data_IF_575375479244
#
_entry.id   IF_575375479244
#
_cell.length_a   1.000
_cell.length_b   1.000
_cell.length_c   1.000
_cell.angle_alpha   90.00
_cell.angle_beta   90.00
_cell.angle_gamma   90.00
#
_symmetry.space_group_name_H-M   'P 1'
#
loop_
_entity.id
_entity.type
_entity.pdbx_description
1 polymer ?
#
# COMPACT_ATOMS: atom_id res chain seq x y z
N UNK A 1 -9.02 10.62 11.24
CA UNK A 1 -10.10 10.21 10.09
C UNK A 1 -10.16 9.05 9.90
N UNK A 2 -11.56 8.85 11.03
CA UNK A 2 -12.32 7.97 10.92
C UNK A 2 -13.22 7.47 9.57
N UNK A 3 -12.89 6.74 8.77
CA UNK A 3 -13.39 6.12 7.83
C UNK A 3 -14.80 5.33 8.24
N UNK A 4 -15.86 6.29 8.29
CA UNK A 4 -17.26 5.51 8.42
C UNK A 4 -17.43 5.15 7.25
N UNK A 5 -16.98 3.80 6.69
CA UNK A 5 -18.06 2.94 6.00
C UNK A 5 -18.89 2.81 6.45
N UNK A 6 -19.96 3.87 5.83
CA UNK A 6 -21.30 2.78 5.86
C UNK A 6 -21.73 1.37 5.70
N UNK A 7 -21.67 0.36 6.88
CA UNK A 7 -22.25 -0.64 6.59
C UNK A 7 -23.31 -0.86 5.67
N UNK A 8 -23.14 -0.48 4.39
CA UNK A 8 -24.25 -1.68 3.56
C UNK A 8 -23.88 -2.69 2.79
N UNK A 9 -23.46 -3.80 3.67
CA UNK A 9 -23.56 -4.72 2.68
C UNK A 9 -24.66 -5.53 2.65
N UNK A 10 -25.13 -6.08 1.84
CA UNK A 10 -26.20 -7.07 1.70
C UNK A 10 -27.04 -6.95 1.20
N UNK A 11 -28.09 -5.69 1.53
CA UNK A 11 -29.46 -5.14 1.51
C UNK A 11 -29.22 -5.16 -0.14
N UNK A 12 -28.70 -4.14 -0.55
CA UNK A 12 -28.62 -3.89 -2.11
C UNK A 12 -28.66 -5.10 -3.30
N UNK A 13 -27.84 -6.41 -2.50
CA UNK A 13 -27.36 -7.66 -3.14
C UNK A 13 -28.98 -8.26 -3.45
N UNK A 14 -29.98 -8.11 -2.18
CA UNK A 14 -31.23 -9.20 -2.37
C UNK A 14 -32.23 -7.71 -2.95
N UNK A 15 -32.22 -6.47 -2.84
CA UNK A 15 -33.21 -5.58 -3.52
C UNK A 15 -32.87 -6.10 -5.47
N UNK A 16 -31.73 -6.40 -5.86
CA UNK A 16 -31.64 -6.54 -7.39
C UNK A 16 -32.18 -8.01 -7.47
N UNK A 17 -32.13 -8.67 -6.50
CA UNK A 17 -32.91 -10.16 -6.71
C UNK A 17 -33.77 -10.15 -7.54
N UNK A 18 -34.87 -9.46 -7.09
CA UNK A 18 -36.45 -9.13 -7.39
C UNK A 18 -36.20 -8.55 -8.15
N UNK A 19 -35.82 -8.05 -9.47
CA UNK A 19 -35.98 -7.48 -10.58
C UNK A 19 -35.71 -8.82 -11.81
N UNK A 20 -34.93 -9.53 -11.02
CA UNK A 20 -34.01 -10.79 -12.44
C UNK A 20 -35.45 -11.37 -12.72
N UNK A 21 -36.66 -11.23 -12.56
CA UNK A 21 -37.72 -12.43 -13.18
C UNK A 21 -37.89 -12.75 -14.57
N UNK A 22 -37.11 -11.28 -15.57
CA UNK A 22 -37.67 -11.22 -16.82
C UNK A 22 -36.29 -11.00 -18.19
N UNK A 23 -35.53 -11.19 -17.41
CA UNK A 23 -33.95 -10.96 -17.80
C UNK A 23 -33.39 -11.93 -18.51
N UNK A 24 -32.44 -11.87 -19.44
CA UNK A 24 -31.87 -12.74 -20.58
C UNK A 24 -30.81 -13.55 -19.59
N UNK A 25 -31.12 -14.87 -19.95
CA UNK A 25 -29.60 -15.44 -19.35
C UNK A 25 -29.27 -16.32 -19.73
N UNK A 26 -28.09 -16.42 -19.64
CA UNK A 26 -26.47 -17.14 -20.66
C UNK A 26 -25.57 -17.82 -19.86
N UNK A 27 -25.54 -19.08 -20.56
CA UNK A 27 -25.02 -20.33 -19.36
C UNK A 27 -23.91 -20.76 -20.24
N UNK A 28 -22.60 -21.28 -20.31
CA UNK A 28 -21.82 -22.18 -20.43
C UNK A 28 -21.40 -23.20 -19.49
N UNK A 29 -21.35 -24.29 -20.19
CA UNK A 29 -20.64 -25.65 -19.08
C UNK A 29 -19.27 -25.58 -19.65
N UNK A 30 -18.79 -26.92 -18.24
CA UNK A 30 -17.57 -27.47 -18.45
C UNK A 30 -17.90 -28.72 -19.50
N UNK A 31 -16.69 -29.35 -19.91
CA UNK A 31 -16.83 -30.35 -20.82
C UNK A 31 -17.66 -31.64 -20.06
N UNK A 32 -17.55 -31.85 -18.85
CA UNK A 32 -18.44 -32.73 -17.75
C UNK A 32 -19.89 -32.09 -17.83
N UNK A 33 -20.09 -31.40 -18.00
CA UNK A 33 -21.59 -30.67 -18.15
C UNK A 33 -21.92 -30.00 -16.84
N UNK A 34 -20.83 -29.53 -15.96
CA UNK A 34 -21.18 -28.84 -15.23
C UNK A 34 -21.25 -27.48 -15.09
N UNK A 35 -22.02 -26.20 -14.69
CA UNK A 35 -22.11 -25.32 -14.94
C UNK A 35 -20.85 -24.41 -14.40
N UNK A 36 -20.44 -23.75 -15.69
CA UNK A 36 -18.99 -23.44 -15.58
C UNK A 36 -19.29 -21.41 -15.58
N UNK A 37 -20.41 -20.95 -16.27
CA UNK A 37 -20.85 -19.32 -15.94
C UNK A 37 -22.29 -18.88 -16.25
N UNK A 38 -22.54 -18.25 -15.61
CA UNK A 38 -24.14 -17.64 -16.01
C UNK A 38 -24.11 -15.91 -15.59
N UNK A 39 -24.77 -15.81 -17.06
CA UNK A 39 -24.72 -14.28 -17.14
C UNK A 39 -25.97 -13.81 -17.26
N UNK A 40 -26.25 -12.69 -16.07
CA UNK A 40 -27.92 -12.43 -16.36
C UNK A 40 -28.38 -10.56 -16.71
N UNK A 41 -28.37 -10.36 -17.78
CA UNK A 41 -28.26 -9.50 -18.13
C UNK A 41 -28.46 -9.18 -19.87
N UNK A 42 -28.09 -8.00 -20.38
CA UNK A 42 -27.76 -7.62 -21.84
C UNK A 42 -26.18 -7.95 -22.27
N UNK A 43 -26.31 -8.81 -23.10
CA UNK A 43 -24.62 -9.45 -23.75
C UNK A 43 -24.23 -7.90 -24.43
N UNK A 44 -24.76 -6.96 -25.29
CA UNK A 44 -24.05 -6.25 -25.98
C UNK A 44 -24.92 -4.73 -25.66
N UNK A 45 -24.35 -3.64 -25.52
CA UNK A 45 -22.87 -3.89 -24.03
C UNK A 45 -23.51 -4.74 -23.08
N UNK A 46 -22.27 -5.29 -22.38
CA UNK A 46 -22.47 -6.35 -21.32
C UNK A 46 -23.25 -5.37 -20.01
N UNK A 47 -23.85 -5.63 -19.70
CA UNK A 47 -25.04 -4.99 -18.63
C UNK A 47 -25.89 -6.19 -17.73
N UNK A 48 -25.65 -6.11 -16.68
CA UNK A 48 -26.16 -7.15 -15.35
C UNK A 48 -24.60 -8.32 -14.56
N UNK A 49 -25.50 -8.91 -14.28
CA UNK A 49 -24.39 -10.06 -13.36
C UNK A 49 -23.86 -11.18 -14.53
N UNK A 50 -22.50 -11.35 -14.02
CA UNK A 50 -22.26 -12.72 -14.44
C UNK A 50 -21.26 -13.00 -13.27
N UNK A 51 -21.83 -14.52 -13.19
CA UNK A 51 -20.91 -15.50 -12.24
C UNK A 51 -20.32 -16.82 -12.81
N UNK A 52 -18.96 -16.50 -12.41
CA UNK A 52 -18.27 -18.15 -12.69
C UNK A 52 -18.74 -18.77 -11.62
N UNK A 53 -18.32 -20.53 -12.03
CA UNK A 53 -18.18 -21.50 -11.23
C UNK A 53 -17.34 -22.31 -10.99
N UNK A 54 -16.60 -22.77 -9.67
CA UNK A 54 -15.52 -23.99 -10.01
C UNK A 54 -16.05 -25.28 -10.62
N UNK A 55 -15.21 -26.07 -11.16
CA UNK A 55 -15.87 -27.21 -11.14
C UNK A 55 -16.46 -28.19 -10.33
N UNK A 56 -16.42 -28.16 -8.89
CA UNK A 56 -17.28 -28.46 -7.68
C UNK A 56 -18.16 -28.15 -7.91
N UNK A 57 -19.08 -26.81 -8.71
CA UNK A 57 -20.48 -26.52 -8.72
C UNK A 57 -20.21 -24.84 -7.43
N UNK A 58 -19.36 -24.69 -7.09
CA UNK A 58 -19.55 -23.74 -6.02
C UNK A 58 -19.01 -22.84 -6.88
N UNK A 59 -19.48 -21.68 -6.23
CA UNK A 59 -19.49 -20.06 -6.77
C UNK A 59 -18.11 -19.69 -6.45
N UNK A 60 -17.56 -19.41 -7.45
CA UNK A 60 -15.94 -18.70 -7.82
C UNK A 60 -15.89 -17.21 -7.97
N UNK A 61 -17.14 -16.96 -8.59
CA UNK A 61 -16.99 -15.25 -8.69
C UNK A 61 -18.36 -14.35 -9.09
N UNK A 62 -18.40 -13.31 -8.64
CA UNK A 62 -19.48 -12.76 -9.41
C UNK A 62 -19.00 -11.37 -9.64
N UNK A 63 -19.09 -11.11 -10.36
CA UNK A 63 -19.06 -9.39 -11.09
C UNK A 63 -20.26 -8.95 -11.36
N UNK A 64 -20.17 -7.67 -11.40
CA UNK A 64 -21.48 -6.58 -11.58
C UNK A 64 -20.81 -5.82 -13.01
N UNK A 65 -21.64 -5.49 -14.24
CA UNK A 65 -21.21 -5.08 -15.39
C UNK A 65 -21.66 -3.90 -15.44
N UNK A 66 -21.50 -2.47 -16.08
CA UNK A 66 -22.63 -1.61 -16.79
C UNK A 66 -21.45 -1.23 -18.18
N UNK A 67 -22.05 -1.33 -19.04
CA UNK A 67 -21.47 -0.81 -20.66
C UNK A 67 -19.88 -1.46 -20.75
N UNK A 68 -20.32 -3.24 -20.54
CA UNK A 68 -18.85 -3.51 -20.90
C UNK A 68 -17.18 -3.58 -19.73
N UNK A 69 -17.88 -2.84 -18.73
CA UNK A 69 -16.67 -2.30 -17.78
C UNK A 69 -17.40 -3.30 -16.50
N UNK A 70 -16.48 -3.38 -15.72
CA UNK A 70 -16.71 -3.97 -14.32
C UNK A 70 -17.15 -2.76 -13.46
N UNK A 71 -18.32 -2.58 -12.40
CA UNK A 71 -18.85 -1.35 -11.73
C UNK A 71 -18.85 -2.09 -10.58
N UNK A 72 -19.07 -1.12 -9.29
CA UNK A 72 -19.05 -1.21 -8.05
C UNK A 72 -18.44 -2.68 -7.48
N UNK A 73 -18.78 -3.73 -7.87
CA UNK A 73 -17.46 -4.61 -6.98
C UNK A 73 -17.41 -6.35 -7.76
N UNK A 74 -16.34 -6.85 -7.75
CA UNK A 74 -16.30 -8.30 -7.55
C UNK A 74 -15.92 -8.79 -6.66
N UNK A 75 -17.17 -10.31 -6.44
CA UNK A 75 -16.57 -11.13 -4.86
C UNK A 75 -16.07 -12.08 -5.51
N UNK A 76 -15.12 -12.58 -4.87
CA UNK A 76 -14.50 -14.46 -5.11
C UNK A 76 -14.55 -14.77 -3.96
N UNK A 77 -15.25 -16.48 -4.50
CA UNK A 77 -15.44 -17.18 -3.37
C UNK A 77 -14.15 -18.18 -3.58
N UNK A 78 -13.74 -18.97 -1.79
CA UNK A 78 -13.24 -19.95 -1.15
C UNK A 78 -13.88 -21.72 -2.50
N UNK A 79 -13.30 -22.47 -3.14
CA UNK A 79 -13.69 -23.35 -3.47
C UNK A 79 -14.12 -24.56 -2.86
N UNK A 80 -13.28 -25.02 -1.96
CA UNK A 80 -14.01 -25.93 -0.73
C UNK A 80 -14.82 -25.51 0.26
N UNK A 81 -15.40 -24.28 0.37
CA UNK A 81 -16.42 -23.66 1.48
C UNK A 81 -17.36 -22.80 0.80
N UNK A 82 -18.53 -23.74 0.86
CA UNK A 82 -19.78 -22.86 -0.10
C UNK A 82 -20.31 -21.82 0.46
N UNK A 83 -20.33 -20.91 -0.44
CA UNK A 83 -20.33 -19.62 -0.58
C UNK A 83 -20.02 -18.75 0.72
N UNK A 84 -18.95 -19.06 1.16
CA UNK A 84 -17.84 -18.25 1.60
C UNK A 84 -16.51 -17.04 0.74
N UNK A 85 -17.17 -16.71 1.15
CA UNK A 85 -16.22 -15.51 0.73
C UNK A 85 -14.25 -14.84 0.75
N UNK A 86 -14.00 -15.20 -0.08
CA UNK A 86 -12.56 -15.48 -0.07
C UNK A 86 -11.70 -13.56 -0.54
N UNK A 87 -12.55 -12.91 -1.17
CA UNK A 87 -11.83 -11.72 -1.64
C UNK A 87 -13.31 -10.77 -1.70
N UNK A 88 -13.32 -9.56 -1.89
CA UNK A 88 -14.06 -8.20 -2.20
C UNK A 88 -13.16 -7.40 -3.26
N UNK A 89 -13.18 -7.04 -4.46
CA UNK A 89 -12.93 -5.94 -4.78
C UNK A 89 -13.89 -4.71 -5.24
N UNK A 90 -13.76 -3.59 -4.61
CA UNK A 90 -14.38 -2.61 -4.88
C UNK A 90 -14.03 -1.92 -5.90
N UNK A 91 -14.55 -1.49 -6.96
CA UNK A 91 -14.25 -0.85 -8.20
C UNK A 91 -14.35 0.88 -7.58
N UNK A 92 -12.93 1.89 -7.97
CA UNK A 92 -13.37 3.52 -8.39
C UNK A 92 -12.22 4.10 -9.14
N UNK A 93 -12.02 4.62 -9.88
CA UNK A 93 -12.12 5.69 -10.91
C UNK A 93 -10.80 5.34 -11.62
N UNK A 94 -9.80 5.11 -10.52
CA UNK A 94 -8.17 4.92 -10.80
C UNK A 94 -7.63 3.52 -10.13
N UNK A 95 -8.57 3.37 -9.37
CA UNK A 95 -7.89 2.16 -8.08
C UNK A 95 -8.81 1.05 -7.92
N UNK A 96 -9.01 -0.06 -7.27
CA UNK A 96 -9.35 -1.01 -6.22
C UNK A 96 -9.33 -1.83 -5.23
N UNK A 97 -10.00 -1.15 -4.01
CA UNK A 97 -9.80 -1.38 -2.91
C UNK A 97 -10.50 -2.97 -2.23
N UNK A 98 -9.51 -3.88 -2.07
CA UNK A 98 -9.54 -5.27 -1.89
C UNK A 98 -10.00 -5.25 -0.45
N UNK A 99 -10.58 -6.31 -0.28
CA UNK A 99 -10.61 -6.71 1.35
C UNK A 99 -11.05 -8.32 1.19
N UNK A 100 -9.99 -9.09 1.97
CA UNK A 100 -9.63 -10.46 2.31
C UNK A 100 -10.03 -11.13 3.07
N UNK A 101 -10.71 -12.33 3.02
CA UNK A 101 -10.64 -13.16 4.20
C UNK A 101 -10.17 -14.78 4.44
N UNK A 102 -10.32 -14.80 5.52
CA UNK A 102 -10.25 -16.59 5.46
C UNK A 102 -10.96 -17.38 5.58
N UNK A 103 -11.45 -18.68 5.81
CA UNK A 103 -12.40 -19.54 5.49
C UNK A 103 -13.43 -19.36 6.74
N UNK A 104 -13.24 -18.74 7.70
CA UNK A 104 -14.19 -18.34 8.62
C UNK A 104 -14.85 -17.06 8.76
N UNK A 105 -14.33 -16.36 7.29
CA UNK A 105 -15.01 -14.99 7.20
C UNK A 105 -14.57 -13.75 8.30
N UNK A 106 -13.36 -14.28 8.58
CA UNK A 106 -12.69 -12.86 9.33
C UNK A 106 -11.66 -12.52 8.43
N UNK A 107 -11.54 -10.79 8.34
CA UNK A 107 -10.53 -10.13 7.38
C UNK A 107 -9.47 -10.57 7.63
N UNK A 108 -8.35 -10.87 6.41
CA UNK A 108 -7.02 -11.11 6.68
C UNK A 108 -6.15 -10.10 6.28
N UNK A 109 -6.97 -9.48 4.95
CA UNK A 109 -5.94 -8.04 4.78
C UNK A 109 -6.78 -7.11 3.99
N UNK A 110 -6.64 -5.95 3.69
CA UNK A 110 -7.48 -4.31 3.15
C UNK A 110 -6.43 -3.89 2.77
N UNK A 111 -6.39 -2.92 1.91
CA UNK A 111 -5.41 -2.68 1.16
C UNK A 111 -6.35 -2.12 -0.34
N UNK A 112 -5.24 -0.83 -0.90
CA UNK A 112 -5.78 -0.25 -2.56
C UNK A 112 -4.69 -1.04 -3.64
N UNK A 113 -5.06 -1.56 -4.56
CA UNK A 113 -4.19 -1.39 -5.90
C UNK A 113 -4.77 -1.09 -7.27
N UNK A 114 -3.56 -0.81 -8.42
CA UNK A 114 -3.97 -0.58 -9.33
C UNK A 114 -5.30 -0.74 -9.87
N UNK A 115 -5.97 0.02 -10.77
CA UNK A 115 -7.12 -0.80 -11.66
C UNK A 115 -6.49 -2.00 -12.26
N UNK A 116 -6.01 -1.71 -13.29
CA UNK A 116 -5.42 -2.93 -13.99
C UNK A 116 -4.90 -4.02 -13.61
N UNK A 117 -4.00 -4.15 -12.06
CA UNK A 117 -3.51 -4.76 -11.56
C UNK A 117 -3.93 -5.02 -10.11
N UNK A 118 -4.62 -5.52 -9.72
CA UNK A 118 -5.06 -6.38 -8.37
C UNK A 118 -3.62 -6.37 -7.12
N UNK A 119 -2.35 -6.69 -7.94
CA UNK A 119 -1.09 -7.69 -7.75
C UNK A 119 -0.84 -6.36 -7.21
N UNK A 120 -0.51 -5.13 -7.50
CA UNK A 120 -0.17 -3.56 -7.58
C UNK A 120 -0.66 -3.56 -6.45
N UNK A 121 0.21 -3.01 -5.53
CA UNK A 121 -0.50 -2.79 -4.26
C UNK A 121 -0.03 -1.04 -3.94
N UNK A 122 -0.96 -0.08 -3.87
CA UNK A 122 -0.55 0.72 -3.62
C UNK A 122 -1.04 1.54 -2.09
N UNK A 123 -0.54 2.17 -1.86
CA UNK A 123 -0.70 3.24 -0.43
C UNK A 123 -0.60 2.13 0.80
N UNK A 124 -1.16 1.91 1.77
CA UNK A 124 -1.46 1.32 3.06
C UNK A 124 -2.54 0.06 2.79
N UNK A 125 -1.44 -1.27 3.21
CA UNK A 125 -2.50 -2.04 3.94
C UNK A 125 -2.25 -2.85 4.93
N UNK A 126 -3.02 -2.65 5.38
CA UNK A 126 -3.60 -3.77 6.77
C UNK A 126 -3.90 -4.89 6.70
N UNK A 127 -3.01 -5.91 7.41
CA UNK A 127 -2.74 -7.18 7.71
C UNK A 127 -3.57 -7.36 9.05
N UNK A 128 -4.18 -8.79 9.14
CA UNK A 128 -5.02 -9.09 10.12
C UNK A 128 -4.75 -10.00 11.13
N UNK A 129 -4.27 -10.70 12.02
CA UNK A 129 -4.37 -11.50 12.54
C UNK A 129 -5.79 -12.28 13.09
N UNK A 130 -5.58 -13.48 13.67
CA UNK A 130 -7.20 -14.07 14.06
C UNK A 130 -8.45 -13.05 14.70
N UNK A 131 -9.62 -13.29 14.65
CA UNK A 131 -10.10 -12.17 15.17
C UNK A 131 -9.76 -10.67 15.05
N UNK A 132 -9.78 -10.10 13.45
CA UNK A 132 -9.93 -8.80 13.41
C UNK A 132 -8.74 -8.34 13.77
N UNK A 133 -8.27 -8.53 14.96
CA UNK A 133 -6.72 -7.85 15.17
C UNK A 133 -5.59 -7.34 14.40
N UNK A 134 -5.63 -6.01 13.84
CA UNK A 134 -4.53 -5.65 13.12
C UNK A 134 -3.28 -5.74 13.68
N UNK A 135 -2.74 -6.65 12.60
CA UNK A 135 -0.93 -7.56 13.20
C UNK A 135 -0.21 -6.69 12.47
N UNK A 136 -0.25 -5.95 11.36
CA UNK A 136 0.90 -5.12 10.78
C UNK A 136 -0.21 -4.09 9.52
N UNK A 137 0.60 -3.08 9.71
CA UNK A 137 0.17 -2.01 8.46
C UNK A 137 1.36 -1.91 7.65
N UNK A 138 1.08 -1.77 6.31
CA UNK A 138 2.48 -1.88 5.29
C UNK A 138 2.43 -0.96 4.28
N UNK A 139 3.28 0.22 3.83
CA UNK A 139 2.83 1.05 3.16
C UNK A 139 3.97 0.63 1.60
N UNK A 140 3.38 1.16 0.86
CA UNK A 140 3.45 0.79 -0.71
C UNK A 140 3.64 1.55 -1.80
N UNK A 141 4.97 2.41 -2.08
CA UNK A 141 4.92 3.23 -3.05
C UNK A 141 5.68 2.62 -4.48
N UNK A 142 5.30 3.78 -5.22
CA UNK A 142 5.37 3.50 -6.66
C UNK A 142 6.72 3.95 -6.94
N UNK A 143 7.83 3.23 -7.37
CA UNK A 143 8.77 3.96 -7.65
C UNK A 143 9.30 3.29 -9.18
N UNK A 144 9.88 4.03 -10.55
CA UNK A 144 9.79 3.46 -11.39
C UNK A 144 8.79 2.74 -11.97
N UNK A 145 7.67 2.44 -11.78
CA UNK A 145 6.61 1.84 -12.76
C UNK A 145 6.08 0.71 -11.58
N UNK A 146 6.73 0.30 -10.62
CA UNK A 146 6.79 -0.74 -9.94
C UNK A 146 6.61 -0.45 -8.34
N UNK A 147 5.85 -1.09 -7.77
CA UNK A 147 5.03 -1.42 -6.63
C UNK A 147 6.04 -2.10 -5.48
N UNK A 148 6.83 -0.67 -4.66
CA UNK A 148 7.66 -1.48 -3.36
C UNK A 148 6.71 -1.11 -2.31
N UNK A 149 7.56 -1.75 -0.71
CA UNK A 149 7.27 -1.74 0.25
C UNK A 149 8.35 -0.71 0.95
N UNK A 150 7.62 0.80 1.02
CA UNK A 150 8.28 1.71 1.95
C UNK A 150 8.27 1.41 3.21
N UNK A 151 7.30 1.07 4.17
CA UNK A 151 7.41 0.87 5.85
C UNK A 151 6.63 0.11 6.15
N UNK A 152 6.99 -0.35 7.10
CA UNK A 152 5.89 -1.59 8.04
C UNK A 152 6.06 -1.58 9.32
N UNK A 153 4.71 -0.82 9.74
CA UNK A 153 4.16 -0.58 11.13
C UNK A 153 3.88 -2.16 11.85
N UNK A 154 4.33 -3.24 12.87
CA UNK A 154 4.01 -3.85 13.52
C UNK A 154 2.95 -3.73 14.26
N UNK A 155 2.11 -4.41 14.98
CA UNK A 155 0.79 -3.87 15.81
C UNK A 155 1.08 -4.44 17.49
N UNK A 156 0.72 -4.34 18.19
CA UNK A 156 0.58 -4.90 19.63
C UNK A 156 -0.49 -5.24 19.92
N UNK A 157 -1.43 -6.19 20.93
CA UNK A 157 -2.72 -6.42 21.25
C UNK A 157 -3.43 -5.19 21.45
N UNK A 158 -3.41 -4.12 21.82
CA UNK A 158 -3.88 -2.58 21.95
C UNK A 158 -4.32 -1.75 20.56
N UNK A 159 -2.87 -2.37 19.63
CA UNK A 159 -3.12 -1.28 18.46
C UNK A 159 -1.99 -1.00 18.40
N UNK A 160 -0.74 -0.25 19.52
CA UNK A 160 0.65 0.44 19.08
C UNK A 160 1.69 -0.17 18.35
N UNK A 161 2.45 0.93 17.82
CA UNK A 161 2.94 -0.19 16.60
C UNK A 161 4.14 -0.50 17.91
N UNK A 162 5.06 -1.85 17.54
CA UNK A 162 5.67 -2.45 18.19
C UNK A 162 7.25 -1.45 18.12
N UNK A 163 7.42 -1.57 19.14
CA UNK A 163 9.17 -1.07 18.59
C UNK A 163 10.30 -1.91 18.60
N UNK A 164 11.00 -2.04 18.14
CA UNK A 164 11.75 -3.83 17.72
C UNK A 164 11.33 -3.74 16.60
N UNK A 165 10.27 -3.64 16.04
CA UNK A 165 10.21 -4.16 14.60
C UNK A 165 9.45 -3.72 13.53
N UNK A 166 9.82 -3.81 12.70
CA UNK A 166 9.53 -3.40 11.06
C UNK A 166 10.59 -2.41 10.79
N UNK A 167 10.14 -1.41 9.68
CA UNK A 167 11.12 -0.41 8.75
C UNK A 167 10.22 0.80 9.04
N UNK A 168 10.28 1.68 9.94
CA UNK A 168 9.58 2.44 9.60
C UNK A 168 10.58 4.55 10.51
N UNK A 169 10.42 5.19 9.65
CA UNK A 169 11.25 6.72 10.01
C UNK A 169 10.02 7.57 10.96
N UNK A 170 10.60 7.99 11.44
CA UNK A 170 9.99 9.22 12.42
C UNK A 170 10.82 10.79 11.83
N UNK A 171 9.15 11.06 11.47
CA UNK A 171 9.74 12.65 11.01
C UNK A 171 9.42 13.66 11.86
N UNK A 172 10.18 14.28 12.47
CA UNK A 172 9.96 15.36 13.40
C UNK A 172 9.89 16.46 12.81
N UNK A 173 8.84 17.76 12.76
CA UNK A 173 9.14 18.93 12.39
C UNK A 173 8.03 19.55 12.91
N UNK A 174 7.89 20.55 12.39
CA UNK A 174 6.93 21.77 12.68
C UNK A 174 6.10 22.22 11.46
N UNK A 175 4.70 22.32 11.35
CA UNK A 175 4.06 22.29 10.78
C UNK A 175 3.84 23.98 10.02
N UNK A 176 3.88 24.58 10.74
CA UNK A 176 4.06 26.27 10.67
C UNK A 176 5.51 26.85 11.18
N UNK A 177 6.09 27.87 10.15
CA UNK A 177 7.22 28.37 10.94
C UNK A 177 6.91 30.03 9.82
N UNK A 178 8.00 30.79 10.84
CA UNK A 178 7.79 32.50 10.22
C UNK A 178 8.59 32.63 8.90
N UNK A 179 8.42 33.73 8.21
CA UNK A 179 9.58 33.57 6.87
C UNK A 179 11.31 33.96 7.37
N UNK A 180 11.95 33.51 7.17
CA UNK A 180 13.42 33.99 7.58
C UNK A 180 13.87 32.45 8.49
N UNK A 181 13.09 31.88 9.23
CA UNK A 181 13.50 31.16 10.25
C UNK A 181 14.24 29.87 9.07
N UNK A 182 15.15 28.96 10.52
CA UNK A 182 15.50 28.33 10.36
C UNK A 182 14.80 26.64 10.18
N UNK A 183 13.86 26.27 9.43
CA UNK A 183 13.01 24.73 9.16
C UNK A 183 14.07 23.85 9.80
N UNK A 184 14.07 23.11 10.76
CA UNK A 184 14.62 22.12 11.05
C UNK A 184 14.28 20.58 10.62
N UNK A 185 14.90 19.94 10.15
CA UNK A 185 13.75 18.82 9.75
C UNK A 185 14.97 17.96 10.16
N UNK A 186 14.16 16.72 11.00
CA UNK A 186 14.97 15.32 11.49
C UNK A 186 14.42 14.31 10.98
N UNK A 187 14.63 13.33 10.80
CA UNK A 187 14.50 11.99 10.00
C UNK A 187 15.61 11.21 10.93
N UNK A 188 14.41 10.21 11.63
CA UNK A 188 15.23 9.18 12.30
C UNK A 188 14.72 7.90 12.35
N UNK A 189 15.33 6.88 11.66
CA UNK A 189 15.04 5.62 11.31
C UNK A 189 14.85 5.14 12.40
N UNK A 190 14.02 4.58 13.02
CA UNK A 190 13.26 3.87 14.38
C UNK A 190 14.14 2.46 14.10
N UNK A 191 13.58 1.88 13.16
CA UNK A 191 13.65 0.21 12.94
C UNK A 191 14.43 0.24 11.77
N UNK A 192 15.82 -0.25 11.68
CA UNK A 192 17.11 -0.24 10.40
C UNK A 192 16.42 -2.02 9.90
N UNK A 193 16.46 -1.96 8.55
CA UNK A 193 15.95 -3.19 7.69
C UNK A 193 17.20 -3.60 7.50
N UNK A 194 18.25 -3.70 7.75
CA UNK A 194 19.55 -3.90 7.03
C UNK A 194 20.63 -4.61 9.03
N UNK A 195 19.66 -4.07 9.96
CA UNK A 195 20.23 -4.07 11.40
C UNK A 195 20.70 -2.66 11.81
N UNK A 196 21.63 -2.69 12.91
CA UNK A 196 22.30 -1.78 13.81
C UNK A 196 23.43 -1.07 13.24
N UNK A 197 23.88 -1.59 11.80
CA UNK A 197 25.23 -1.56 11.08
C UNK A 197 24.76 -0.60 9.86
N UNK A 198 23.52 -0.98 9.64
CA UNK A 198 23.21 0.41 8.35
C UNK A 198 23.27 1.43 8.79
N UNK A 199 23.43 2.51 7.95
CA UNK A 199 23.49 3.91 7.54
C UNK A 199 22.29 4.17 6.91
N UNK A 200 22.23 5.26 7.17
CA UNK A 200 21.10 6.35 5.99
C UNK A 200 21.49 7.34 5.29
N UNK A 201 21.07 7.64 4.03
CA UNK A 201 21.29 8.95 3.58
C UNK A 201 19.65 9.33 2.95
N UNK A 202 19.45 10.79 2.81
CA UNK A 202 18.47 11.24 2.30
C UNK A 202 18.74 12.28 0.98
N UNK A 203 18.05 11.90 -0.05
CA UNK A 203 18.33 12.10 -1.78
C UNK A 203 17.23 13.13 -1.58
N UNK A 204 17.61 14.79 -1.99
CA UNK A 204 16.08 15.41 -2.22
C UNK A 204 17.05 15.95 -3.71
N UNK A 205 15.67 16.39 -4.32
CA UNK A 205 15.91 17.42 -5.34
C UNK A 205 16.34 18.24 -4.98
N UNK A 206 17.04 19.32 -5.96
CA UNK A 206 17.13 20.81 -5.65
C UNK A 206 15.50 21.71 -6.57
N UNK A 207 15.13 20.93 -7.05
CA UNK A 207 13.74 21.42 -7.76
C UNK A 207 12.95 20.04 -7.80
N UNK A 208 12.08 20.51 -6.71
CA UNK A 208 11.00 19.15 -6.58
C UNK A 208 9.80 19.30 -7.94
N UNK A 209 9.71 19.99 -8.77
CA UNK A 209 8.87 19.80 -9.68
C UNK A 209 9.50 18.95 -11.11
N UNK A 210 10.99 18.78 -10.74
CA UNK A 210 11.22 18.24 -11.76
C UNK A 210 11.20 16.52 -11.46
N UNK A 211 10.91 16.22 -10.12
CA UNK A 211 10.64 15.06 -9.47
C UNK A 211 9.54 14.21 -10.33
N UNK A 212 9.34 13.04 -10.81
CA UNK A 212 8.07 12.58 -11.07
C UNK A 212 7.71 12.18 -9.50
N UNK A 213 6.39 11.63 -9.97
CA UNK A 213 5.37 10.66 -8.98
C UNK A 213 5.72 9.80 -8.41
N UNK A 214 6.76 9.11 -9.33
CA UNK A 214 6.47 7.55 -9.53
C UNK A 214 8.06 7.59 -9.57
N UNK A 215 8.53 9.04 -8.97
CA UNK A 215 10.71 8.51 -8.42
C UNK A 215 11.18 8.06 -9.82
N UNK A 216 10.75 7.85 -11.11
CA UNK A 216 11.91 7.32 -11.89
C UNK A 216 13.18 8.08 -12.41
N UNK A 217 12.95 9.52 -12.20
CA UNK A 217 14.02 10.21 -12.65
C UNK A 217 14.61 10.67 -11.09
N UNK A 218 14.73 10.06 -10.37
CA UNK A 218 15.20 10.66 -9.42
C UNK A 218 17.17 10.57 -9.00
N UNK A 219 17.36 9.60 -9.99
CA UNK A 219 19.23 9.40 -10.17
C UNK A 219 19.39 10.54 -11.83
N UNK A 220 18.43 10.92 -12.13
CA UNK A 220 18.31 12.03 -13.63
C UNK A 220 18.79 12.93 -12.90
N UNK A 221 17.96 13.81 -12.65
CA UNK A 221 17.76 15.36 -11.85
C UNK A 221 18.15 15.88 -11.06
N UNK A 222 19.04 16.83 -10.72
CA UNK A 222 20.04 17.76 -9.97
C UNK A 222 19.17 17.03 -8.31
N UNK A 223 20.38 17.05 -7.31
CA UNK A 223 19.62 16.79 -6.59
C UNK A 223 21.09 16.92 -5.24
N UNK A 224 20.45 17.33 -3.71
CA UNK A 224 21.32 17.08 -2.91
C UNK A 224 21.24 15.58 -2.22
N UNK A 225 22.17 15.67 -1.31
CA UNK A 225 22.72 14.15 -0.14
C UNK A 225 22.61 15.05 0.82
N UNK A 226 21.94 14.36 2.07
CA UNK A 226 22.01 14.61 3.38
C UNK A 226 22.50 13.53 4.11
N UNK A 227 23.82 13.51 4.44
CA UNK A 227 24.25 12.06 5.00
C UNK A 227 24.22 11.96 7.03
N UNK A 228 24.27 10.98 7.47
CA UNK A 228 23.72 10.95 8.59
C UNK A 228 24.69 11.08 9.44
N UNK A 229 23.98 12.03 10.57
CA UNK A 229 24.86 12.65 11.83
C UNK A 229 26.16 11.97 12.29
N UNK A 230 26.92 10.81 11.85
CA UNK A 230 27.62 10.13 11.30
C UNK A 230 28.56 9.68 10.68
N UNK A 231 28.39 10.73 9.71
CA UNK A 231 28.76 11.25 8.52
C UNK A 231 28.62 12.11 7.57
N UNK A 232 28.06 13.29 8.39
CA UNK A 232 28.10 14.79 8.15
C UNK A 232 29.26 15.67 8.19
N UNK A 233 30.20 14.94 9.12
CA UNK A 233 31.42 15.39 9.58
C UNK A 233 31.40 16.60 10.23
N UNK A 234 30.03 16.61 11.09
CA UNK A 234 30.18 17.50 12.22
C UNK A 234 30.28 17.07 13.41
N UNK A 235 31.54 17.54 14.44
CA UNK A 235 31.46 16.80 15.74
C UNK A 235 30.30 17.87 16.46
N UNK A 236 29.86 16.39 17.13
CA UNK A 236 28.79 16.71 18.08
C UNK A 236 29.24 15.73 19.93
N UNK A 237 29.96 16.53 20.41
CA UNK A 237 30.27 15.97 21.83
C UNK A 237 29.56 15.61 22.86
N UNK A 238 28.06 16.16 22.70
CA UNK A 238 26.80 16.23 23.69
C UNK A 238 25.99 15.41 23.40
N UNK A 239 26.10 14.39 22.08
CA UNK A 239 25.27 13.40 21.85
C UNK A 239 25.96 12.24 22.58
N UNK A 240 24.71 11.49 23.54
CA UNK A 240 24.98 10.07 24.26
C UNK A 240 25.82 8.94 23.34
N UNK A 241 26.13 8.20 23.53
CA UNK A 241 27.56 7.20 22.82
C UNK A 241 25.91 6.34 22.67
N UNK A 242 25.25 5.92 23.15
CA UNK A 242 23.94 4.81 22.74
C UNK A 242 23.04 5.12 21.76
N UNK A 243 23.09 6.79 21.41
CA UNK A 243 22.42 7.43 20.24
C UNK A 243 22.56 6.71 18.73
N UNK A 244 21.81 6.13 17.76
CA UNK A 244 22.32 5.35 16.82
C UNK A 244 22.68 6.57 15.95
N UNK A 245 23.08 7.43 15.83
CA UNK A 245 23.83 9.03 15.18
C UNK A 245 23.98 8.16 13.45
N UNK A 246 23.69 6.96 13.18
CA UNK A 246 23.84 6.48 11.46
C UNK A 246 22.78 6.30 11.46
N UNK A 247 21.67 6.09 12.10
CA UNK A 247 20.10 6.04 11.64
C UNK A 247 19.45 7.41 11.83
N UNK A 248 20.19 8.84 12.43
CA UNK A 248 19.66 9.98 12.00
C UNK A 248 20.17 10.69 11.20
N UNK A 249 19.40 11.78 10.76
CA UNK A 249 19.89 12.84 9.47
C UNK A 249 19.27 14.01 9.97
N UNK A 250 19.68 15.46 9.68
CA UNK A 250 19.29 16.50 10.29
C UNK A 250 19.48 17.22 9.52
N UNK A 251 18.87 18.06 8.41
CA UNK A 251 18.92 19.64 8.04
C UNK A 251 18.32 20.46 8.52
N UNK A 252 18.44 22.18 7.74
CA UNK A 252 17.69 23.04 7.94
C UNK A 252 17.56 23.25 6.46
N UNK A 253 16.18 23.87 6.40
CA UNK A 253 15.35 24.59 5.30
C UNK A 253 15.07 26.10 5.41
N UNK A 254 15.18 27.10 4.66
CA UNK A 254 14.82 28.36 4.89
C UNK A 254 14.32 28.70 3.43
N UNK A 255 13.30 29.11 4.21
CA UNK A 255 12.02 29.99 2.67
C UNK A 255 11.88 31.60 3.28
N UNK A 256 12.58 32.44 1.51
CA UNK A 256 12.32 34.30 2.09
C UNK A 256 10.85 34.36 1.35
N UNK A 257 10.11 33.33 0.89
CA UNK A 257 8.64 33.83 0.53
C UNK A 257 7.63 33.11 1.11
N UNK A 258 6.35 33.29 1.53
CA UNK A 258 5.04 32.87 2.03
C UNK A 258 4.43 32.06 1.04
N UNK A 259 4.03 30.43 1.50
CA UNK A 259 3.47 29.63 0.79
C UNK A 259 3.52 28.54 1.60
N UNK A 260 2.43 26.99 0.71
CA UNK A 260 2.78 26.06 1.32
C UNK A 260 3.85 25.41 0.14
N UNK A 261 4.40 24.75 1.14
CA UNK A 261 5.92 23.91 0.69
C UNK A 261 5.89 22.48 0.95
N UNK A 262 6.07 21.66 0.13
CA UNK A 262 6.65 20.12 -0.32
C UNK A 262 7.86 19.88 -0.16
N UNK A 263 8.10 18.86 1.00
CA UNK A 263 9.51 18.28 0.64
C UNK A 263 8.96 16.84 -0.04
N UNK A 264 10.04 16.68 -1.11
CA UNK A 264 10.15 15.05 -1.82
C UNK A 264 11.49 14.42 -1.91
N UNK A 265 11.57 13.56 -1.79
CA UNK A 265 12.49 12.92 -1.66
C UNK A 265 12.76 11.44 -1.12
N UNK A 266 14.13 10.95 -1.23
CA UNK A 266 13.83 9.45 -0.79
C UNK A 266 14.98 9.18 0.25
N UNK A 267 14.54 8.88 1.48
CA UNK A 267 15.46 8.65 2.55
C UNK A 267 15.91 6.65 2.52
N UNK A 268 17.13 6.38 2.05
CA UNK A 268 17.47 5.17 1.77
C UNK A 268 18.25 4.72 3.00
N UNK A 269 18.40 3.37 3.46
CA UNK A 269 19.01 2.53 4.67
C UNK A 269 19.82 1.73 3.53
N UNK A 270 21.49 1.96 3.90
CA UNK A 270 22.26 1.00 3.30
C UNK A 270 23.38 0.38 4.09
N UNK A 271 23.96 -0.59 3.67
CA UNK A 271 24.98 -1.25 4.78
C UNK A 271 26.10 -1.17 3.54
N UNK A 272 27.35 -0.74 4.17
CA UNK A 272 28.74 -0.77 3.44
C UNK A 272 28.95 -2.41 3.35
N UNK A 273 28.73 -2.26 1.99
CA UNK A 273 29.90 -4.01 2.07
C UNK A 273 31.33 -3.90 2.00
N UNK A 274 32.06 -4.36 2.92
CA UNK A 274 33.50 -4.27 2.67
C UNK A 274 33.21 -4.94 1.46
N UNK A 275 34.18 -4.54 0.92
CA UNK A 275 34.97 -5.27 -0.71
C UNK A 275 35.54 -6.03 0.26
N UNK A 276 35.50 -7.09 1.05
CA UNK A 276 36.35 -8.06 1.11
C UNK A 276 37.11 -8.52 -0.22
N UNK A 277 38.96 -7.69 0.05
CA UNK A 277 40.04 -8.27 -1.22
C UNK A 277 39.72 -9.64 -1.65
N UNK A 278 39.15 -9.34 -3.24
CA UNK A 278 39.57 -10.42 -4.09
C UNK A 278 40.62 -10.49 -4.29
N UNK A 279 41.93 -10.79 -3.77
CA UNK A 279 43.47 -11.04 -3.30
C UNK A 279 43.84 -11.87 -2.23
N UNK A 280 43.93 -13.05 -2.77
CA UNK A 280 44.22 -14.14 -2.02
C UNK A 280 43.26 -15.72 -2.47
N UNK A 281 43.37 -16.06 -2.85
CA UNK A 281 44.80 -16.96 -3.72
C UNK A 281 44.38 -17.81 -4.43
#
# INVERSE_FOLDING_TARGET
>A
MQFYIKLLPIFFVLANVLISCNQAKYREYYGNRTLKSEFIGTKNPKKGIYKEYYKSGNIKQVDIYDNDVKVDSSVYYFEDYENQIKEIRYFNDSSICIVGYDSNGNTIKEGKSLMDDPSYRIGKWTFHKQKTKTDSIVEYITVDGKSYVNQIWHKNIKGDTILGRGNYTEIVKKDSFDLGDLVRLRFILMESFYGVNSDIIIIIPKDENLLKEDYSNLLEIERDTIQSLKNDGIPRPGIPKEMPINHIAEFGLKYDEPGQYSLRGALVEYVYKKLENAKKT
#
